data_IF_497258126675
#
_entry.id   IF_497258126675
#
_cell.length_a   1.000
_cell.length_b   1.000
_cell.length_c   1.000
_cell.angle_alpha   90.00
_cell.angle_beta   90.00
_cell.angle_gamma   90.00
#
_symmetry.space_group_name_H-M   'P 1'
#
loop_
_entity.id
_entity.type
_entity.pdbx_description
1 polymer ?
#
# COMPACT_ATOMS: atom_id res chain seq x y z
N UNK A 1 -17.43 -36.07 -4.72
CA UNK A 1 -16.06 -36.04 -4.59
C UNK A 1 -15.45 -35.14 -5.36
N UNK A 2 -15.11 -33.68 -5.00
CA UNK A 2 -14.04 -33.73 -5.16
C UNK A 2 -12.78 -33.36 -4.64
N UNK A 3 -11.88 -34.06 -4.83
CA UNK A 3 -10.76 -34.31 -3.99
C UNK A 3 -9.40 -33.00 -4.30
N UNK A 4 -9.83 -32.06 -5.09
CA UNK A 4 -8.86 -31.22 -5.93
C UNK A 4 -8.46 -30.83 -4.49
N UNK A 5 -6.78 -31.00 -3.67
CA UNK A 5 -6.97 -29.85 -3.04
C UNK A 5 -5.52 -28.54 -3.95
N UNK A 6 -5.34 -29.27 -4.86
CA UNK A 6 -4.48 -28.35 -5.27
C UNK A 6 -4.65 -27.41 -6.94
N UNK A 7 -4.44 -26.77 -7.33
CA UNK A 7 -4.73 -25.90 -8.58
C UNK A 7 -3.81 -24.40 -9.26
N UNK A 8 -3.31 -25.00 -9.61
CA UNK A 8 -1.99 -24.07 -10.58
C UNK A 8 -2.70 -23.90 -11.69
N UNK A 9 -3.15 -22.44 -12.44
CA UNK A 9 -3.22 -22.29 -13.91
C UNK A 9 -2.42 -20.84 -13.86
N UNK A 10 -1.80 -20.47 -13.41
CA UNK A 10 -1.16 -19.47 -13.24
C UNK A 10 -0.10 -19.25 -14.42
N UNK A 11 -0.22 -17.95 -14.89
CA UNK A 11 0.90 -17.35 -16.36
C UNK A 11 0.20 -18.16 -17.76
N UNK A 12 -1.23 -17.90 -17.86
CA UNK A 12 -1.93 -18.99 -18.97
C UNK A 12 -2.83 -17.24 -19.47
N UNK A 13 -3.30 -18.24 -20.73
CA UNK A 13 -4.11 -17.29 -21.51
C UNK A 13 -5.61 -17.34 -20.98
N UNK A 14 -5.87 -17.60 -20.47
CA UNK A 14 -7.15 -17.99 -20.03
C UNK A 14 -8.13 -16.82 -19.64
N UNK A 15 -9.44 -16.38 -20.28
CA UNK A 15 -9.94 -15.30 -20.09
C UNK A 15 -11.68 -15.79 -20.10
N UNK A 16 -12.22 -14.31 -19.80
CA UNK A 16 -13.67 -14.72 -19.27
C UNK A 16 -14.00 -14.74 -17.99
N UNK A 17 -14.98 -15.17 -17.57
CA UNK A 17 -15.65 -15.09 -15.51
C UNK A 17 -14.90 -16.43 -14.84
N UNK A 18 -14.36 -15.91 -13.71
CA UNK A 18 -14.40 -17.14 -12.80
C UNK A 18 -15.59 -17.99 -12.50
N UNK A 19 -16.07 -19.32 -12.66
CA UNK A 19 -17.45 -19.54 -13.16
C UNK A 19 -17.20 -19.71 -11.15
N UNK A 20 -18.95 -19.52 -10.88
CA UNK A 20 -19.48 -19.82 -9.68
C UNK A 20 -19.21 -21.21 -8.74
N UNK A 21 -19.31 -22.32 -9.85
CA UNK A 21 -19.23 -23.25 -9.55
C UNK A 21 -17.36 -23.92 -8.91
N UNK A 22 -16.83 -22.75 -9.62
CA UNK A 22 -15.68 -23.18 -8.24
C UNK A 22 -15.32 -23.07 -7.28
N UNK A 23 -16.16 -22.21 -6.66
CA UNK A 23 -16.86 -22.38 -5.11
C UNK A 23 -16.95 -23.95 -4.22
N UNK A 24 -17.84 -24.58 -5.36
CA UNK A 24 -18.34 -26.09 -4.77
C UNK A 24 -16.72 -26.82 -4.63
N UNK A 25 -15.45 -26.42 -5.02
CA UNK A 25 -14.53 -26.99 -4.62
C UNK A 25 -13.99 -27.19 -3.48
N UNK A 26 -14.98 -27.65 -2.24
CA UNK A 26 -14.28 -27.00 -0.60
C UNK A 26 -13.13 -27.67 0.01
N UNK A 27 -12.20 -28.75 -0.69
CA UNK A 27 -10.98 -29.35 -0.63
C UNK A 27 -9.67 -28.52 -1.67
N UNK A 28 -10.18 -27.23 -1.62
CA UNK A 28 -8.84 -26.87 -2.57
C UNK A 28 -7.64 -25.91 -1.55
N UNK A 29 -6.92 -26.46 -1.28
CA UNK A 29 -5.85 -25.70 0.08
C UNK A 29 -4.93 -24.77 -0.95
N UNK A 30 -5.16 -24.82 -2.23
CA UNK A 30 -3.82 -24.25 -3.17
C UNK A 30 -4.44 -23.78 -4.05
N UNK A 31 -4.53 -22.53 -4.64
CA UNK A 31 -5.13 -22.12 -5.74
C UNK A 31 -4.20 -20.73 -6.12
N UNK A 32 -3.87 -20.61 -7.77
CA UNK A 32 -3.02 -19.57 -8.36
C UNK A 32 -3.70 -19.48 -9.45
N UNK A 33 -4.62 -18.23 -10.02
CA UNK A 33 -4.87 -17.95 -11.04
C UNK A 33 -3.94 -16.63 -11.58
N UNK A 34 -3.20 -16.55 -11.11
CA UNK A 34 -2.06 -15.02 -11.05
C UNK A 34 -1.90 -15.21 -13.12
N UNK A 35 -1.69 -13.94 -12.87
CA UNK A 35 -1.58 -13.71 -14.72
C UNK A 35 -1.53 -14.26 -16.04
N UNK A 36 -3.20 -14.42 -15.76
CA UNK A 36 -4.14 -14.84 -17.02
C UNK A 36 -4.85 -13.08 -17.58
N UNK A 37 -5.90 -13.66 -18.48
CA UNK A 37 -6.69 -12.66 -18.94
C UNK A 37 -8.07 -13.14 -18.57
N UNK A 38 -8.42 -13.29 -17.34
CA UNK A 38 -9.42 -13.13 -16.61
C UNK A 38 -10.15 -12.13 -16.46
N UNK A 39 -11.69 -12.28 -16.12
CA UNK A 39 -12.51 -10.81 -16.07
C UNK A 39 -13.44 -10.92 -15.45
N UNK A 40 -14.40 -10.15 -14.64
CA UNK A 40 -15.41 -9.46 -14.08
C UNK A 40 -15.28 -9.64 -12.88
N UNK A 41 -16.40 -9.96 -11.90
CA UNK A 41 -16.19 -10.23 -10.27
C UNK A 41 -15.51 -11.25 -9.68
N UNK A 42 -14.51 -11.57 -8.67
CA UNK A 42 -13.79 -12.96 -8.13
C UNK A 42 -15.60 -12.83 -7.19
N UNK A 43 -15.89 -14.62 -7.78
CA UNK A 43 -17.06 -15.08 -6.81
C UNK A 43 -16.81 -14.60 -5.49
N UNK A 44 -17.43 -13.71 -4.36
CA UNK A 44 -17.22 -14.06 -3.17
C UNK A 44 -17.86 -15.60 -2.18
N UNK A 45 -17.53 -16.67 -2.63
CA UNK A 45 -17.74 -17.77 -2.14
C UNK A 45 -16.69 -18.11 -1.09
N UNK A 46 -17.23 -19.14 0.26
CA UNK A 46 -16.64 -19.60 0.99
C UNK A 46 -14.99 -19.72 0.68
N UNK A 47 -14.81 -20.70 -0.50
CA UNK A 47 -13.42 -21.50 -0.64
C UNK A 47 -12.91 -19.97 -1.34
N UNK A 48 -13.38 -19.22 -2.45
CA UNK A 48 -12.68 -18.49 -3.47
C UNK A 48 -12.31 -17.32 -2.38
N UNK A 49 -12.14 -16.70 -1.19
CA UNK A 49 -12.65 -15.72 -0.22
C UNK A 49 -11.12 -16.13 0.46
N UNK A 50 -11.39 -17.50 0.60
CA UNK A 50 -9.74 -17.85 1.41
C UNK A 50 -8.88 -17.62 1.12
N UNK A 51 -8.83 -17.38 -0.47
CA UNK A 51 -7.54 -17.46 -0.82
C UNK A 51 -6.63 -15.59 -1.01
N UNK A 52 -5.62 -15.88 -1.05
CA UNK A 52 -4.88 -14.52 -0.85
C UNK A 52 -4.75 -13.57 -2.04
N UNK A 53 -4.60 -12.33 -2.42
CA UNK A 53 -4.87 -11.24 -3.45
C UNK A 53 -3.45 -11.95 -4.59
N UNK A 54 -2.43 -12.75 -4.54
CA UNK A 54 -1.49 -13.14 -4.98
C UNK A 54 -1.91 -14.27 -6.14
N UNK A 55 -2.94 -15.07 -5.39
CA UNK A 55 -3.60 -15.89 -6.08
C UNK A 55 -4.28 -15.70 -7.04
N UNK A 56 -5.03 -14.21 -7.07
CA UNK A 56 -5.72 -13.71 -8.71
C UNK A 56 -4.99 -12.18 -9.32
N UNK A 57 -3.58 -12.06 -9.00
CA UNK A 57 -2.41 -10.98 -9.86
C UNK A 57 -2.60 -11.40 -10.98
N UNK A 58 -2.22 -10.13 -11.57
CA UNK A 58 -1.88 -10.05 -13.04
C UNK A 58 -2.99 -10.39 -13.97
N UNK A 59 -4.19 -9.73 -13.43
CA UNK A 59 -5.51 -9.87 -14.49
C UNK A 59 -6.37 -8.57 -14.27
N UNK A 60 -6.25 -7.98 -15.53
CA UNK A 60 -6.57 -6.84 -16.27
C UNK A 60 -8.21 -6.59 -15.27
N UNK A 61 -8.80 -7.31 -15.71
CA UNK A 61 -10.29 -7.91 -16.15
C UNK A 61 -10.94 -8.12 -14.66
N UNK A 62 -10.25 -8.34 -13.81
CA UNK A 62 -10.55 -8.98 -12.32
C UNK A 62 -11.18 -7.82 -11.72
N UNK A 63 -11.89 -7.86 -10.59
CA UNK A 63 -12.47 -6.89 -9.78
C UNK A 63 -13.30 -7.64 -8.08
N UNK A 64 -13.69 -7.19 -7.02
CA UNK A 64 -13.65 -7.74 -6.16
C UNK A 64 -12.75 -8.04 -4.91
N UNK A 65 -12.77 -8.57 -3.84
CA UNK A 65 -12.23 -9.50 -3.02
C UNK A 65 -11.83 -10.81 -3.63
N UNK A 66 -10.28 -10.81 -3.01
CA UNK A 66 -9.41 -10.03 -2.24
C UNK A 66 -8.58 -9.27 -3.10
N UNK A 67 -8.92 -8.56 -4.14
CA UNK A 67 -8.04 -7.79 -4.70
C UNK A 67 -8.40 -6.26 -4.55
N UNK A 68 -9.19 -6.46 -4.00
CA UNK A 68 -9.48 -4.73 -3.37
C UNK A 68 -10.11 -3.89 -4.26
N UNK A 69 -10.33 -4.01 -5.77
CA UNK A 69 -10.69 -3.50 -6.78
C UNK A 69 -12.26 -3.29 -6.96
N UNK A 70 -13.23 -2.07 -6.96
CA UNK A 70 -14.55 -1.70 -6.75
C UNK A 70 -15.03 -2.44 -8.10
N UNK A 71 -16.29 -3.28 -8.51
CA UNK A 71 -16.63 -3.94 -9.60
C UNK A 71 -17.49 -2.88 -9.95
N UNK A 72 -17.95 -2.62 -11.33
CA UNK A 72 -18.66 -1.29 -11.88
C UNK A 72 -20.08 -1.66 -11.47
N UNK A 73 -20.90 -3.01 -11.26
CA UNK A 73 -21.91 -3.16 -10.82
C UNK A 73 -22.74 -2.35 -9.76
N UNK A 74 -21.57 -1.87 -8.66
CA UNK A 74 -22.10 -1.36 -7.45
C UNK A 74 -22.02 0.26 -7.46
N UNK A 75 -22.47 0.64 -8.59
CA UNK A 75 -22.52 1.94 -8.73
C UNK A 75 -24.10 2.49 -8.44
N UNK A 76 -24.96 1.05 -8.07
CA UNK A 76 -26.34 1.41 -7.90
C UNK A 76 -26.56 1.30 -6.71
N UNK A 77 -26.08 2.44 -5.57
CA UNK A 77 -26.42 2.15 -4.30
C UNK A 77 -25.47 2.31 -2.96
N UNK A 78 -25.32 3.20 -2.27
CA UNK A 78 -24.18 3.44 -1.22
C UNK A 78 -22.60 4.23 -1.47
N UNK A 79 -23.14 5.42 -1.72
CA UNK A 79 -22.29 6.43 -0.53
C UNK A 79 -21.13 6.15 -0.45
N UNK A 80 -20.25 7.22 -0.40
CA UNK A 80 -18.33 7.07 -0.22
C UNK A 80 -18.07 6.75 0.71
N UNK A 81 -17.33 5.37 0.67
CA UNK A 81 -15.95 5.31 1.36
C UNK A 81 -15.16 4.09 0.96
N UNK A 82 -13.85 4.52 -0.20
CA UNK A 82 -12.66 3.90 0.13
C UNK A 82 -11.83 4.24 -1.11
N UNK A 83 -11.12 5.20 -0.92
CA UNK A 83 -9.33 5.14 -1.17
C UNK A 83 -8.58 5.28 -0.30
N UNK A 84 -8.59 4.26 0.51
CA UNK A 84 -8.01 4.53 2.09
C UNK A 84 -6.86 4.47 2.21
N UNK A 85 -6.24 3.70 0.79
CA UNK A 85 -4.47 3.94 0.43
C UNK A 85 -3.67 4.82 0.25
N UNK A 86 -4.32 5.36 -0.63
CA UNK A 86 -3.83 6.56 -1.18
C UNK A 86 -4.19 7.96 -0.49
N UNK A 87 -5.37 8.34 0.28
CA UNK A 87 -5.49 9.53 1.45
C UNK A 87 -4.69 9.10 2.59
N UNK A 88 -4.64 8.09 3.19
CA UNK A 88 -3.56 7.99 4.24
C UNK A 88 -2.10 8.60 3.72
N UNK A 89 -1.52 8.00 3.30
CA UNK A 89 -0.46 8.00 2.86
C UNK A 89 -0.01 9.58 2.29
N UNK A 90 -0.94 10.31 1.25
CA UNK A 90 -1.08 11.33 1.10
C UNK A 90 -0.90 12.67 2.36
N UNK A 91 -1.80 12.15 3.36
CA UNK A 91 -1.70 12.67 4.63
C UNK A 91 -0.76 12.74 5.18
N UNK A 92 -0.44 11.69 5.13
CA UNK A 92 1.31 10.95 5.97
C UNK A 92 2.17 12.75 5.49
N UNK A 93 2.68 12.39 4.19
CA UNK A 93 3.34 13.06 3.28
C UNK A 93 2.98 14.65 3.47
N UNK A 94 1.94 14.95 3.78
CA UNK A 94 1.53 16.60 3.55
C UNK A 94 2.01 17.21 4.92
N UNK A 95 1.59 16.41 6.17
CA UNK A 95 1.64 16.46 7.51
C UNK A 95 3.79 16.62 7.74
N UNK A 96 3.92 15.45 7.33
CA UNK A 96 5.46 15.71 7.27
C UNK A 96 6.35 16.53 6.30
N UNK A 97 6.00 16.84 5.30
CA UNK A 97 6.76 18.19 4.92
C UNK A 97 6.15 19.34 5.43
N UNK A 98 5.11 19.82 5.68
CA UNK A 98 5.17 21.39 6.65
C UNK A 98 5.53 21.02 8.10
N UNK A 99 5.55 20.13 8.67
CA UNK A 99 6.33 20.31 10.06
C UNK A 99 8.01 20.15 9.89
N UNK A 100 8.27 20.12 8.15
CA UNK A 100 9.73 20.18 8.14
C UNK A 100 10.01 21.31 7.41
N UNK A 101 9.13 21.72 6.74
CA UNK A 101 9.37 23.43 6.52
C UNK A 101 9.16 24.32 7.36
N UNK A 102 8.01 24.46 8.59
CA UNK A 102 8.17 25.24 9.19
C UNK A 102 9.55 25.11 10.45
N UNK A 103 9.69 24.04 10.68
CA UNK A 103 11.15 23.79 11.63
C UNK A 103 12.22 24.01 10.89
N UNK A 104 12.87 23.77 9.50
CA UNK A 104 13.97 23.92 8.78
C UNK A 104 13.86 25.59 8.37
N UNK A 105 12.52 26.31 8.54
CA UNK A 105 12.86 27.26 7.97
C UNK A 105 12.54 28.59 9.13
N UNK A 106 12.32 28.04 10.56
CA UNK A 106 12.35 28.83 12.16
C UNK A 106 13.80 28.42 12.44
N UNK A 107 14.60 27.46 12.09
CA UNK A 107 15.91 27.08 12.46
C UNK A 107 16.63 28.08 11.42
N UNK A 108 16.57 27.75 10.12
CA UNK A 108 17.60 28.93 9.28
C UNK A 108 17.23 30.42 9.67
N UNK A 109 15.97 30.74 10.09
CA UNK A 109 15.08 31.76 10.14
C UNK A 109 15.77 33.03 11.44
N UNK A 110 15.88 32.01 12.55
CA UNK A 110 16.63 31.98 13.68
C UNK A 110 17.83 32.68 13.45
N UNK A 111 18.45 31.96 12.95
CA UNK A 111 20.28 31.66 12.60
C UNK A 111 20.60 33.05 11.56
N UNK A 112 19.24 33.52 10.86
CA UNK A 112 19.80 34.62 10.22
C UNK A 112 19.19 36.25 10.58
N UNK A 113 18.18 35.87 11.43
CA UNK A 113 17.64 37.21 12.14
C UNK A 113 18.52 37.69 13.23
N UNK A 114 19.31 37.14 13.64
CA UNK A 114 19.87 37.60 14.84
C UNK A 114 21.30 37.20 14.89
N UNK A 115 21.77 38.54 14.37
CA UNK A 115 23.79 38.22 14.10
C UNK A 115 24.70 37.68 15.86
N UNK A 116 23.80 38.27 16.94
CA UNK A 116 24.40 37.51 18.15
C UNK A 116 23.72 36.09 18.10
N UNK A 117 23.17 35.78 17.74
CA UNK A 117 23.07 34.21 18.00
C UNK A 117 23.77 33.15 17.16
N UNK A 118 24.04 33.69 15.78
CA UNK A 118 24.84 33.05 15.24
C UNK A 118 26.70 33.18 15.63
N UNK A 119 27.07 34.10 16.56
CA UNK A 119 27.92 34.46 17.18
C UNK A 119 28.28 33.72 18.43
N UNK A 120 26.71 33.23 19.55
CA UNK A 120 27.42 32.26 20.26
C UNK A 120 26.89 30.70 20.10
N UNK A 121 25.84 30.49 19.09
CA UNK A 121 26.17 29.23 18.19
C UNK A 121 27.52 28.45 17.88
N UNK A 122 28.06 29.61 16.92
CA UNK A 122 29.73 29.12 16.69
C UNK A 122 30.34 29.21 17.91
N UNK A 123 30.64 29.81 18.76
CA UNK A 123 31.30 29.87 20.08
C UNK A 123 31.25 28.29 20.56
N UNK A 124 29.97 28.27 20.92
CA UNK A 124 29.34 26.89 21.27
C UNK A 124 29.79 25.64 20.57
N UNK A 125 29.59 25.62 19.53
CA UNK A 125 30.50 24.49 18.27
C UNK A 125 31.68 24.67 18.41
N UNK A 126 32.67 25.74 18.22
CA UNK A 126 34.08 25.81 18.64
C UNK A 126 34.27 25.20 19.84
N UNK A 127 33.98 25.33 21.17
CA UNK A 127 33.89 24.70 22.49
C UNK A 127 33.93 23.01 22.15
N UNK A 128 32.67 22.76 21.68
CA UNK A 128 32.60 21.29 21.70
C UNK A 128 33.58 20.61 20.65
N UNK A 129 33.92 21.06 19.80
CA UNK A 129 35.27 20.64 18.59
C UNK A 129 36.10 20.57 19.42
N UNK A 130 36.63 21.47 20.23
CA UNK A 130 37.79 21.17 21.76
C UNK A 130 37.50 20.66 22.67
N UNK A 131 36.75 20.22 22.81
CA UNK A 131 36.66 18.94 24.18
C UNK A 131 36.49 17.53 23.05
N UNK A 132 35.94 17.86 22.33
CA UNK A 132 36.18 16.30 21.59
C UNK A 132 37.50 15.89 21.02
N UNK A 133 38.28 17.32 20.39
CA UNK A 133 39.58 17.12 19.90
C UNK A 133 40.58 16.84 21.31
N UNK A 134 40.04 17.03 22.15
CA UNK A 134 41.21 16.78 23.68
C UNK A 134 40.71 15.11 24.17
N UNK A 135 39.92 14.64 23.69
CA UNK A 135 39.55 13.25 23.96
C UNK A 135 40.08 12.44 23.07
N UNK A 136 40.56 12.54 22.15
CA UNK A 136 41.09 12.03 20.83
C UNK A 136 42.88 11.95 21.07
#
# INVERSE_FOLDING_TARGET
>A
MNKLESLDLSHNSLSGRIPNEMDQINNLAFLSLAFNNLSGSIPNGVQLGTFKKASFEGNPGLCGLPLEKICSSDRIGDDGKHDSQTLEKTLFYTCCALLFGLGFWGFLGGLFFNLRWRMKYFKFIDEFYDMYLRDL
#
